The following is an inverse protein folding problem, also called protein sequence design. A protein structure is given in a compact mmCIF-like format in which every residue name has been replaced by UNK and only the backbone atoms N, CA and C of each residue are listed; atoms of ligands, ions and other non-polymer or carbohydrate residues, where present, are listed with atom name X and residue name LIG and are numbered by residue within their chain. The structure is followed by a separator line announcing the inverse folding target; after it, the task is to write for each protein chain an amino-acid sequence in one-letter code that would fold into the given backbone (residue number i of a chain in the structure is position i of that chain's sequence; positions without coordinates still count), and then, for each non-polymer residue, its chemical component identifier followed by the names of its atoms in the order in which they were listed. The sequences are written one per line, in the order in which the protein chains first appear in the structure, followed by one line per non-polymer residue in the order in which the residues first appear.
data_IF_021613228543
#
_entry.id   IF_021613228543
#
_cell.length_a   1.000
_cell.length_b   1.000
_cell.length_c   1.000
_cell.angle_alpha   90.00
_cell.angle_beta   90.00
_cell.angle_gamma   90.00
#
_symmetry.space_group_name_H-M   'P 1'
#
loop_
_entity.id
_entity.type
_entity.pdbx_description
1 polymer ?
#
# COMPACT_ATOMS: atom_id res chain seq x y z
N UNK A 1 -22.15 13.23 -2.62
CA UNK A 1 -20.70 13.01 -1.64
C UNK A 1 -20.26 11.43 -2.32
N UNK A 2 -19.07 11.25 -3.19
CA UNK A 2 -19.15 10.03 -3.75
C UNK A 2 -18.45 8.83 -2.01
N UNK A 3 -18.94 8.07 -2.12
CA UNK A 3 -18.06 6.76 -1.07
C UNK A 3 -16.87 6.10 -2.03
N UNK A 4 -15.86 5.89 -1.33
CA UNK A 4 -14.62 4.93 -2.32
C UNK A 4 -14.38 3.90 -0.59
N UNK A 5 -14.50 2.60 -1.21
CA UNK A 5 -13.87 1.91 -0.53
C UNK A 5 -12.68 1.10 -0.67
N UNK A 6 -11.73 1.39 0.37
CA UNK A 6 -10.33 0.81 0.04
C UNK A 6 -10.09 -0.14 0.85
N UNK A 7 -9.43 -1.43 0.10
CA UNK A 7 -9.23 -2.50 0.81
C UNK A 7 -7.96 -2.86 0.62
N UNK A 8 -6.94 -2.93 2.29
CA UNK A 8 -5.74 -2.70 2.13
C UNK A 8 -5.24 -1.10 2.57
N UNK A 9 -6.31 -0.89 3.12
CA UNK A 9 -5.96 0.85 3.06
C UNK A 9 -4.59 1.49 4.07
N UNK A 10 -4.22 0.92 5.15
CA UNK A 10 -3.06 0.48 5.54
C UNK A 10 -2.24 -0.26 5.12
N UNK A 11 -2.24 -0.65 4.06
CA UNK A 11 -1.30 -1.01 3.35
C UNK A 11 -0.32 -0.44 2.27
N UNK A 12 0.72 -1.03 1.68
CA UNK A 12 1.48 0.33 1.05
C UNK A 12 0.65 1.50 0.12
N UNK A 13 -0.25 1.02 -0.94
CA UNK A 13 -0.46 1.60 -1.88
C UNK A 13 -1.86 2.23 -1.06
N UNK A 14 -2.47 1.39 -0.24
CA UNK A 14 -3.56 2.23 0.21
C UNK A 14 -3.82 3.22 1.15
N UNK A 15 -2.62 3.45 1.63
CA UNK A 15 -2.17 4.47 2.65
C UNK A 15 -1.83 5.68 2.06
N UNK A 16 -1.12 5.57 0.74
CA UNK A 16 -0.97 6.64 -0.73
C UNK A 16 -2.36 6.99 -1.05
N UNK A 17 -3.17 6.54 -1.49
CA UNK A 17 -4.78 6.52 -1.87
C UNK A 17 -5.55 7.51 -0.85
N UNK A 18 -5.01 6.60 0.08
CA UNK A 18 -6.73 7.31 1.70
C UNK A 18 -5.77 8.70 1.52
N UNK A 19 -4.18 8.99 1.74
CA UNK A 19 -3.92 10.44 1.47
C UNK A 19 -4.46 11.37 0.55
N UNK A 20 -4.66 10.64 -0.50
CA UNK A 20 -4.47 11.58 -1.70
C UNK A 20 -6.49 11.97 -1.76
N UNK A 21 -7.28 11.15 -1.46
CA UNK A 21 -8.95 10.79 -1.10
C UNK A 21 -9.04 12.21 -0.37
N UNK A 22 -8.71 12.08 1.01
CA UNK A 22 -8.69 12.84 2.28
C UNK A 22 -8.55 13.84 2.01
N UNK A 23 -7.40 14.22 0.73
CA UNK A 23 -7.10 15.57 0.32
C UNK A 23 -8.02 16.67 -0.38
N UNK A 24 -8.60 15.25 -1.09
CA UNK A 24 -9.18 16.09 -2.69
C UNK A 24 -10.66 16.74 -1.89
N UNK A 25 -10.84 16.67 -0.62
CA UNK A 25 -12.03 17.51 -0.32
C UNK A 25 -13.71 16.00 -0.57
N UNK A 26 -13.60 15.75 -1.43
CA UNK A 26 -14.78 15.52 -2.33
C UNK A 26 -15.53 13.68 -2.03
N UNK A 27 -15.01 13.14 -1.02
CA UNK A 27 -15.38 11.79 -1.18
C UNK A 27 -14.85 11.18 0.19
N UNK A 28 -15.85 10.19 0.69
CA UNK A 28 -16.46 9.34 1.92
C UNK A 28 -15.21 8.26 1.87
N UNK A 29 -14.37 7.73 2.48
CA UNK A 29 -13.33 6.75 2.40
C UNK A 29 -13.81 6.04 3.83
N UNK A 30 -14.59 4.71 3.09
CA UNK A 30 -14.52 3.62 4.16
C UNK A 30 -12.76 2.34 3.67
N UNK A 31 -12.02 2.79 4.50
CA UNK A 31 -10.78 1.91 4.95
C UNK A 31 -11.03 0.80 5.68
N UNK A 32 -10.89 -0.40 4.91
CA UNK A 32 -10.54 -1.67 5.01
C UNK A 32 -9.39 -2.41 5.02
N UNK A 33 -8.66 -2.64 6.56
CA UNK A 33 -7.45 -3.21 6.37
C UNK A 33 -7.06 -4.35 8.20
N UNK A 34 -6.07 -4.79 8.23
CA UNK A 34 -5.87 -5.79 9.51
C UNK A 34 -5.09 -4.81 10.00
N UNK A 35 -4.39 -3.91 9.42
CA UNK A 35 -3.37 -2.77 10.86
C UNK A 35 -3.57 -1.36 9.68
N UNK A 36 -3.82 -0.10 10.47
CA UNK A 36 -4.09 1.09 10.26
C UNK A 36 -2.80 1.91 10.66
N UNK A 37 -1.50 1.52 10.93
CA UNK A 37 -0.57 2.03 11.08
C UNK A 37 -0.07 3.10 10.09
N UNK A 38 -0.19 2.75 9.00
CA UNK A 38 0.46 3.96 8.10
C UNK A 38 -0.86 4.96 7.50
N UNK A 39 -1.68 5.23 8.40
CA UNK A 39 -2.79 5.83 8.25
C UNK A 39 -3.23 6.53 9.07
N UNK A 40 -2.65 5.99 10.32
CA UNK A 40 -2.95 6.42 11.80
C UNK A 40 -3.16 8.15 12.35
N UNK A 41 -2.55 9.01 11.26
CA UNK A 41 -2.84 10.14 11.20
C UNK A 41 -4.21 10.83 10.67
N UNK A 42 -4.96 9.83 10.12
CA UNK A 42 -6.22 10.09 9.38
C UNK A 42 -7.67 9.24 10.45
N UNK A 43 -7.33 8.66 11.42
CA UNK A 43 -8.08 7.86 12.16
C UNK A 43 -9.12 9.12 12.91
N UNK A 44 -8.78 9.99 12.95
CA UNK A 44 -9.93 11.45 13.60
C UNK A 44 -10.59 12.20 12.30
N UNK A 45 -10.56 11.75 11.20
CA UNK A 45 -10.86 12.46 9.73
C UNK A 45 -12.60 11.94 9.71
N UNK A 46 -13.59 13.21 9.91
CA UNK A 46 -14.98 12.54 10.13
C UNK A 46 -15.28 11.56 8.62
N UNK A 47 -14.69 11.88 7.65
CA UNK A 47 -14.60 11.21 6.00
C UNK A 47 -14.02 10.31 6.19
N UNK A 48 -13.60 9.24 6.87
CA UNK A 48 -12.75 8.18 7.04
C UNK A 48 -13.94 7.26 8.34
N UNK A 49 -13.85 6.24 7.70
CA UNK A 49 -14.26 5.03 8.24
C UNK A 49 -13.50 3.62 8.14
N UNK A 50 -13.04 3.39 9.32
CA UNK A 50 -12.36 2.46 9.18
C UNK A 50 -12.94 0.90 9.83
N UNK A 51 -12.51 -0.38 9.29
CA UNK A 51 -13.08 -1.32 9.73
C UNK A 51 -12.04 -2.51 9.49
N UNK A 52 -11.84 -3.75 10.50
CA UNK A 52 -10.80 -4.91 10.71
C UNK A 52 -11.94 -5.84 9.97
N UNK A 53 -11.66 -6.05 8.76
CA UNK A 53 -11.83 -7.27 7.84
C UNK A 53 -13.73 -7.63 8.06
N UNK A 54 -13.79 -8.72 7.05
CA UNK A 54 -13.71 -9.36 5.71
C UNK A 54 -14.63 -9.03 4.72
N UNK A 55 -14.07 -8.46 3.67
CA UNK A 55 -14.76 -7.86 2.12
C UNK A 55 -15.88 -9.34 1.10
N UNK A 56 -14.84 -10.39 1.03
CA UNK A 56 -15.59 -11.18 0.37
C UNK A 56 -16.92 -11.83 0.38
N UNK A 57 -17.12 -12.17 2.18
CA UNK A 57 -18.13 -12.55 2.90
C UNK A 57 -18.92 -11.31 2.43
N UNK A 58 -18.79 -10.43 2.76
CA UNK A 58 -19.42 -8.89 3.52
C UNK A 58 -20.61 -8.42 1.19
N UNK A 59 -19.52 -9.19 0.69
CA UNK A 59 -19.94 -8.60 -0.97
C UNK A 59 -20.88 -9.56 -1.50
N UNK A 60 -20.64 -11.10 -1.20
CA UNK A 60 -21.65 -12.40 -1.17
C UNK A 60 -23.04 -12.27 -0.25
N UNK A 61 -22.94 -11.66 1.17
CA UNK A 61 -23.97 -11.19 1.70
C UNK A 61 -25.03 -10.49 1.31
N UNK A 62 -24.31 -8.81 1.02
CA UNK A 62 -25.07 -7.68 1.21
C UNK A 62 -24.92 -7.05 -0.70
N UNK A 63 -24.10 -7.52 -1.48
CA UNK A 63 -24.22 -7.27 -2.97
C UNK A 63 -23.54 -6.46 -3.21
N UNK A 64 -22.35 -5.58 -1.92
CA UNK A 64 -21.53 -4.56 -2.77
C UNK A 64 -20.59 -4.23 -3.77
N UNK A 65 -21.49 -3.08 -4.66
CA UNK A 65 -20.50 -2.80 -6.24
C UNK A 65 -19.13 -2.79 -5.70
N UNK A 66 -17.88 -3.43 -6.11
CA UNK A 66 -16.69 -3.01 -5.95
C UNK A 66 -15.76 -3.15 -6.90
N UNK A 67 -14.63 -2.38 -6.99
CA UNK A 67 -13.67 -2.93 -8.15
C UNK A 67 -12.36 -3.56 -8.01
N UNK A 68 -11.81 -4.58 -8.31
CA UNK A 68 -10.39 -5.25 -8.16
C UNK A 68 -9.28 -4.68 -8.79
N UNK A 69 -8.39 -3.66 -8.17
CA UNK A 69 -7.26 -3.69 -8.95
C UNK A 69 -6.25 -4.33 -8.40
N UNK A 70 -5.37 -4.73 -9.11
CA UNK A 70 -4.53 -5.76 -9.35
C UNK A 70 -2.71 -5.31 -9.55
N UNK A 71 -2.06 -4.48 -8.87
CA UNK A 71 -0.95 -3.69 -9.32
C UNK A 71 -0.32 -4.81 -9.19
N UNK A 72 0.97 -4.99 -10.38
CA UNK A 72 2.22 -5.49 -10.80
C UNK A 72 3.79 -4.53 -10.59
N UNK A 73 4.23 -5.34 -9.44
CA UNK A 73 5.57 -4.62 -8.75
C UNK A 73 5.85 -3.06 -8.58
N UNK A 74 4.26 -2.82 -7.76
CA UNK A 74 4.13 -1.59 -6.93
C UNK A 74 5.56 -0.81 -5.98
N UNK A 75 6.25 -0.01 -6.22
CA UNK A 75 7.50 0.37 -5.81
C UNK A 75 7.13 2.01 -4.96
N UNK A 76 7.66 2.66 -4.34
CA UNK A 76 7.43 3.66 -3.84
C UNK A 76 7.56 4.28 -2.18
N UNK A 77 7.23 5.22 -1.80
CA UNK A 77 7.54 5.44 0.08
C UNK A 77 6.94 4.61 0.66
N UNK A 78 7.50 4.25 2.04
CA UNK A 78 6.18 3.22 2.92
C UNK A 78 6.31 2.11 2.58
N UNK A 79 7.05 1.45 1.62
CA UNK A 79 7.14 0.42 0.65
C UNK A 79 7.56 -0.76 1.64
N UNK A 80 7.27 -1.63 2.44
CA UNK A 80 7.55 -3.31 3.57
C UNK A 80 8.48 -2.13 4.32
N UNK A 81 9.15 -2.76 4.48
CA UNK A 81 10.66 -2.46 5.65
C UNK A 81 11.68 -2.65 5.33
N UNK A 82 12.97 -1.91 5.91
CA UNK A 82 14.13 -2.39 5.80
C UNK A 82 14.82 -3.11 7.28
N UNK A 83 15.16 -4.56 7.17
CA UNK A 83 15.19 -5.70 7.71
C UNK A 83 16.48 -5.23 9.01
N UNK A 84 16.03 -5.35 10.22
CA UNK A 84 17.21 -4.91 11.52
C UNK A 84 16.74 -3.14 11.30
N UNK A 85 16.13 -2.61 10.83
CA UNK A 85 16.01 -1.57 11.28
C UNK A 85 14.50 -1.06 11.20
N UNK A 86 13.76 -1.35 10.70
CA UNK A 86 12.21 -0.82 10.35
C UNK A 86 11.06 -1.95 10.54
N UNK A 87 11.79 -3.30 10.57
CA UNK A 87 10.91 -4.72 11.08
C UNK A 87 11.72 -5.98 10.72
N UNK A 88 10.85 -6.72 11.34
CA UNK A 88 11.81 -8.16 11.20
C UNK A 88 11.07 -8.87 9.71
N UNK A 89 11.92 -9.85 9.27
CA UNK A 89 11.03 -11.11 8.44
C UNK A 89 11.78 -10.57 7.29
N UNK A 90 11.23 -10.69 5.98
CA UNK A 90 12.09 -11.03 4.46
C UNK A 90 11.14 -10.15 3.66
N UNK A 91 11.52 -8.90 3.44
CA UNK A 91 10.78 -7.70 2.87
C UNK A 91 10.63 -8.64 0.79
N UNK A 92 10.36 -7.59 0.01
CA UNK A 92 10.08 -7.47 -1.26
C UNK A 92 11.51 -7.04 -2.15
N UNK A 93 12.09 -7.66 -3.55
CA UNK A 93 13.65 -7.51 -3.66
C UNK A 93 13.88 -6.15 -3.78
N UNK A 94 12.98 -5.06 -3.46
CA UNK A 94 13.99 -3.80 -3.65
C UNK A 94 14.31 -3.30 -2.57
N UNK A 95 13.68 -4.00 -1.40
CA UNK A 95 13.73 -3.68 -0.16
C UNK A 95 15.55 -4.59 0.64
N UNK A 96 15.25 -5.49 0.27
CA UNK A 96 16.32 -6.47 0.17
C UNK A 96 17.71 -6.00 -0.60
N UNK A 97 17.15 -4.92 -1.83
CA UNK A 97 17.82 -4.13 -2.30
C UNK A 97 18.86 -2.64 -1.90
N UNK A 98 17.66 -2.38 -1.17
CA UNK A 98 18.26 -0.56 -0.54
C UNK A 98 18.84 -1.45 0.67
N UNK A 99 18.48 -2.54 1.43
CA UNK A 99 19.31 -2.85 2.73
C UNK A 99 20.81 -3.26 2.44
N UNK A 100 20.98 -3.72 1.54
CA UNK A 100 22.42 -4.31 0.80
C UNK A 100 23.09 -2.93 0.61
N UNK A 101 22.65 -1.92 -0.28
CA UNK A 101 23.49 -0.48 -0.54
C UNK A 101 23.36 -0.28 1.20
N UNK A 102 22.83 0.12 2.00
CA UNK A 102 23.04 1.01 3.16
C UNK A 102 23.63 0.57 4.17
N UNK A 103 23.83 -1.03 3.81
CA UNK A 103 24.76 -1.83 4.90
C UNK A 103 26.01 -1.96 4.19
N UNK A 104 26.63 -1.23 2.70
CA UNK A 104 27.65 -1.55 1.69
C UNK A 104 27.79 -2.76 2.10
N UNK A 105 26.79 -3.77 1.72
CA UNK A 105 26.91 -5.38 1.62
C UNK A 105 26.81 -6.17 -0.22
N UNK A 106 27.73 -6.66 -0.35
CA UNK A 106 27.06 -7.49 -1.96
C UNK A 106 25.73 -7.48 -1.99
N UNK A 107 24.69 -7.17 -3.31
CA UNK A 107 23.55 -7.76 -3.49
C UNK A 107 23.67 -8.87 -3.78
N UNK A 108 23.17 -10.29 -3.41
CA UNK A 108 22.43 -11.55 -3.13
C UNK A 108 21.60 -11.81 -3.89
N UNK A 109 21.92 -12.50 -4.97
CA UNK A 109 20.46 -13.42 -5.87
C UNK A 109 19.94 -14.41 -4.88
N UNK A 110 20.81 -14.71 -3.40
CA UNK A 110 19.59 -15.90 -2.90
C UNK A 110 18.94 -15.21 -1.59
N UNK A 111 18.57 -13.52 -2.02
CA UNK A 111 17.86 -12.98 -1.26
C UNK A 111 16.72 -12.81 -1.87
N UNK A 112 16.87 -12.86 -3.63
CA UNK A 112 15.80 -12.31 -4.30
C UNK A 112 14.89 -13.59 -5.07
N UNK A 113 15.40 -14.97 -4.99
CA UNK A 113 15.04 -15.73 -5.61
C UNK A 113 15.22 -16.17 -6.82
N UNK A 114 15.00 -16.63 -8.20
CA UNK A 114 15.28 -17.13 -9.41
C UNK A 114 15.29 -15.67 -10.67
N UNK A 115 16.01 -15.18 -11.53
CA UNK A 115 15.85 -14.12 -12.20
C UNK A 115 14.36 -14.38 -12.79
N UNK A 116 13.58 -13.83 -12.57
CA UNK A 116 12.03 -13.37 -13.38
C UNK A 116 12.30 -11.84 -13.65
N UNK A 117 11.97 -12.12 -15.01
CA UNK A 117 11.36 -10.24 -16.02
C UNK A 117 10.40 -10.13 -15.07
N UNK A 118 10.45 -8.50 -14.23
CA UNK A 118 9.49 -7.95 -13.98
C UNK A 118 9.39 -6.65 -14.26
N UNK A 119 8.01 -6.22 -14.60
CA UNK A 119 7.83 -4.75 -15.03
C UNK A 119 7.34 -4.24 -14.01
N UNK A 120 8.28 -2.97 -13.39
CA UNK A 120 7.71 -2.06 -12.39
C UNK A 120 6.95 -0.93 -12.38
N UNK A 121 6.35 -0.77 -11.94
CA UNK A 121 5.24 0.54 -11.79
C UNK A 121 5.37 1.32 -10.72
N UNK A 122 5.81 2.73 -11.02
CA UNK A 122 5.92 3.65 -9.47
C UNK A 122 4.58 3.97 -9.19
N UNK A 123 4.32 4.64 -7.73
CA UNK A 123 3.38 4.84 -7.04
C UNK A 123 3.57 6.37 -7.26
N UNK A 124 4.59 6.93 -7.58
CA UNK A 124 4.43 8.42 -7.63
C UNK A 124 3.78 9.32 -8.58
N UNK A 125 3.26 10.01 -8.50
CA UNK A 125 2.24 11.01 -9.54
C UNK A 125 3.40 11.44 -10.24
N UNK A 126 3.44 11.47 -11.56
CA UNK A 126 4.01 12.33 -12.57
C UNK A 126 3.55 13.88 -12.57
N UNK A 127 4.14 15.05 -11.88
CA UNK A 127 3.85 16.09 -12.03
C UNK A 127 3.75 16.71 -13.63
N UNK A 128 2.86 16.81 -14.22
CA UNK A 128 2.95 17.40 -15.87
C UNK A 128 2.90 18.22 -15.23
N UNK A 129 3.89 19.48 -14.86
CA UNK A 129 3.84 21.35 -15.66
C UNK A 129 3.68 20.95 -16.43
N UNK A 130 1.64 22.25 -16.63
CA UNK A 130 1.33 22.37 -17.54
C UNK A 130 2.08 23.85 -18.35
#
# INVERSE_FOLDING_TARGET
MKKVIILGCGGFVGSHLTDRLLASGDVHVEGWDVSYDKISQHLDDPRLSFHQRYIFAHNVENGMPFTMIRPYNWFGARMDFIPGRDGEGVPRVLACFMTALLDDKPISSSTVGAPTARSPTSTTPSTRSA
#
